data_IF_339802457061
#
_entry.id   IF_339802457061
#
_cell.length_a   1.000
_cell.length_b   1.000
_cell.length_c   1.000
_cell.angle_alpha   90.00
_cell.angle_beta   90.00
_cell.angle_gamma   90.00
#
_symmetry.space_group_name_H-M   'P 1'
#
loop_
_entity.id
_entity.type
_entity.pdbx_description
1 polymer ?
#
# COMPACT_ATOMS: atom_id res chain seq x y z
N UNK A 1 13.65 -3.15 26.23
CA UNK A 1 12.63 -3.32 25.78
C UNK A 1 13.42 -1.78 24.47
N UNK A 2 14.31 -1.41 24.75
CA UNK A 2 15.03 -1.27 23.47
C UNK A 2 15.43 -1.69 22.10
N UNK A 3 16.43 -3.38 22.78
CA UNK A 3 16.25 -4.43 22.18
C UNK A 3 14.96 -4.99 21.23
N UNK A 4 14.09 -5.22 21.88
CA UNK A 4 12.90 -5.43 20.89
C UNK A 4 12.58 -4.28 19.61
N UNK A 5 12.68 -3.22 20.18
CA UNK A 5 12.67 -2.43 19.16
C UNK A 5 13.12 -2.27 17.80
N UNK A 6 14.61 -2.88 18.44
CA UNK A 6 15.60 -2.74 16.87
C UNK A 6 15.55 -4.01 16.13
N UNK A 7 15.39 -4.87 16.89
CA UNK A 7 14.74 -6.50 16.46
C UNK A 7 13.44 -5.99 15.38
N UNK A 8 12.26 -5.97 15.79
CA UNK A 8 11.30 -5.22 14.85
C UNK A 8 11.76 -4.66 14.12
N UNK A 9 12.28 -3.54 13.88
CA UNK A 9 12.56 -2.67 12.71
C UNK A 9 13.26 -3.82 11.47
N UNK A 10 14.61 -4.55 11.97
CA UNK A 10 15.15 -5.47 11.04
C UNK A 10 14.42 -6.49 10.99
N UNK A 11 13.54 -6.93 10.84
CA UNK A 11 12.53 -8.38 10.91
C UNK A 11 11.66 -8.20 9.15
N UNK A 12 11.98 -9.06 8.31
CA UNK A 12 11.85 -8.61 6.78
C UNK A 12 10.57 -8.60 6.61
N UNK A 13 9.49 -9.18 7.49
CA UNK A 13 8.03 -8.82 7.08
C UNK A 13 7.65 -6.98 7.43
N UNK A 14 8.51 -6.70 8.85
CA UNK A 14 8.11 -5.35 9.21
C UNK A 14 8.83 -4.25 7.83
N UNK A 15 9.96 -4.71 7.54
CA UNK A 15 10.62 -3.91 6.49
C UNK A 15 9.63 -3.95 4.99
N UNK A 16 9.74 -5.29 4.99
CA UNK A 16 8.27 -4.95 3.62
C UNK A 16 7.40 -4.33 4.02
N UNK A 17 6.25 -4.10 5.54
CA UNK A 17 5.63 -3.10 5.53
C UNK A 17 6.14 -1.85 5.33
N UNK A 18 6.65 -1.30 5.97
CA UNK A 18 7.55 0.58 6.02
C UNK A 18 7.66 0.39 4.78
N UNK A 19 8.32 -0.59 3.46
CA UNK A 19 8.33 -0.17 2.02
C UNK A 19 6.92 -0.22 1.64
N UNK A 20 5.54 -0.83 2.00
CA UNK A 20 4.50 -0.55 1.21
C UNK A 20 4.11 0.83 1.83
N UNK A 21 4.19 1.73 2.68
CA UNK A 21 4.20 2.58 3.28
C UNK A 21 4.98 3.84 2.41
N UNK A 22 6.29 3.93 2.45
CA UNK A 22 7.04 4.42 1.43
C UNK A 22 6.13 4.76 -0.04
N UNK A 23 5.72 3.65 -0.52
CA UNK A 23 5.17 3.19 -2.05
C UNK A 23 3.58 4.36 -2.47
N UNK A 24 2.81 3.98 -1.21
CA UNK A 24 1.51 4.64 -1.19
C UNK A 24 2.14 5.79 -0.90
N UNK A 25 2.87 6.22 -0.30
CA UNK A 25 2.90 8.09 0.09
C UNK A 25 4.00 8.51 -1.34
N UNK A 26 4.71 7.70 -2.25
CA UNK A 26 5.18 8.28 -3.25
C UNK A 26 4.19 8.37 -4.16
N UNK A 27 2.98 7.98 -4.18
CA UNK A 27 2.04 7.47 -5.49
C UNK A 27 1.30 8.33 -4.73
N UNK A 28 0.96 8.99 -3.82
CA UNK A 28 -0.48 9.70 -3.51
C UNK A 28 0.70 11.14 -3.62
N UNK A 29 1.74 11.37 -3.27
CA UNK A 29 2.37 12.66 -3.29
C UNK A 29 2.57 13.14 -4.66
N UNK A 30 2.87 12.21 -5.60
CA UNK A 30 3.01 12.89 -6.71
C UNK A 30 2.00 12.58 -7.51
N UNK A 31 0.59 11.75 -7.30
CA UNK A 31 -0.68 12.51 -7.24
C UNK A 31 -1.37 13.60 -6.94
N UNK A 32 -0.65 14.03 -6.45
CA UNK A 32 -0.91 15.42 -5.49
C UNK A 32 -0.53 16.68 -6.02
N UNK A 33 0.71 16.42 -6.37
CA UNK A 33 1.34 17.34 -7.02
C UNK A 33 1.58 17.38 -8.46
N UNK A 34 0.78 16.77 -9.12
CA UNK A 34 0.65 16.17 -10.53
C UNK A 34 1.47 15.53 -11.64
N UNK A 35 2.50 15.06 -10.69
CA UNK A 35 3.71 14.11 -11.46
C UNK A 35 3.36 12.44 -11.63
N UNK A 36 2.29 12.51 -12.30
CA UNK A 36 1.98 11.49 -12.77
C UNK A 36 2.02 11.30 -14.59
N UNK A 37 2.77 10.54 -15.02
CA UNK A 37 2.72 10.36 -16.57
C UNK A 37 2.17 8.88 -16.63
N UNK A 38 2.28 9.19 -18.45
CA UNK A 38 0.97 8.16 -18.82
C UNK A 38 2.08 6.98 -19.94
N UNK A 39 1.88 5.78 -19.08
CA UNK A 39 2.64 5.03 -20.36
C UNK A 39 1.37 4.11 -21.55
N UNK A 40 1.64 4.83 -22.23
CA UNK A 40 0.08 4.78 -22.94
C UNK A 40 -1.14 5.36 -22.40
N UNK A 41 -2.36 4.70 -22.04
CA UNK A 41 -3.54 5.02 -21.31
C UNK A 41 -3.22 4.94 -19.45
N UNK A 42 -2.13 3.81 -19.63
CA UNK A 42 -2.12 3.64 -18.09
C UNK A 42 -1.09 5.11 -17.63
N UNK A 43 -1.65 4.98 -16.32
CA UNK A 43 -0.89 6.16 -15.24
C UNK A 43 0.37 5.01 -14.52
N UNK A 44 1.21 6.43 -14.63
CA UNK A 44 2.81 5.45 -14.01
C UNK A 44 3.69 6.24 -13.22
N UNK A 45 4.35 6.25 -12.34
CA UNK A 45 5.20 6.93 -11.49
C UNK A 45 6.42 6.28 -11.20
N UNK A 46 7.37 6.43 -10.94
CA UNK A 46 8.87 6.19 -10.35
C UNK A 46 9.18 6.75 -8.98
N UNK A 47 9.36 5.61 -8.27
CA UNK A 47 9.41 6.15 -6.51
C UNK A 47 10.91 6.42 -6.53
N UNK A 48 11.67 6.70 -7.21
CA UNK A 48 12.93 7.19 -7.26
C UNK A 48 13.46 7.50 -8.53
N UNK A 49 14.23 8.64 -8.83
CA UNK A 49 14.59 9.54 -9.84
C UNK A 49 15.51 8.04 -10.60
N UNK A 50 15.18 7.99 -12.03
CA UNK A 50 15.74 6.74 -12.57
C UNK A 50 15.38 5.58 -12.37
N UNK A 51 14.87 4.88 -11.11
CA UNK A 51 14.31 4.00 -10.96
C UNK A 51 13.15 2.75 -11.88
N UNK A 52 12.86 2.10 -11.30
CA UNK A 52 11.51 1.31 -12.30
C UNK A 52 10.28 2.13 -11.86
N UNK A 53 9.47 2.31 -13.35
CA UNK A 53 8.17 2.96 -13.29
C UNK A 53 7.17 1.70 -12.67
N UNK A 54 6.49 2.33 -11.73
CA UNK A 54 5.37 1.45 -12.11
C UNK A 54 3.72 1.91 -11.99
N UNK A 55 2.64 0.87 -12.27
CA UNK A 55 1.67 1.44 -12.39
C UNK A 55 0.85 1.58 -11.23
N UNK A 56 -0.04 2.82 -11.41
CA UNK A 56 -0.35 3.81 -10.03
C UNK A 56 -1.43 3.18 -9.39
N UNK A 57 -2.62 2.52 -10.16
CA UNK A 57 -3.74 1.69 -9.66
C UNK A 57 -3.31 0.60 -9.30
N UNK A 58 -2.64 -0.37 -9.64
CA UNK A 58 -2.14 -1.44 -8.79
C UNK A 58 -1.74 -1.70 -7.50
N UNK A 59 -0.81 -0.57 -7.30
CA UNK A 59 -0.03 0.01 -6.68
C UNK A 59 -0.98 0.33 -5.14
N UNK A 60 -2.11 1.22 -5.24
CA UNK A 60 -3.14 1.36 -4.37
C UNK A 60 -3.59 0.13 -4.23
N UNK A 61 -4.09 -0.54 -5.22
CA UNK A 61 -4.86 -2.09 -4.71
C UNK A 61 -4.30 -2.80 -3.86
N UNK A 62 -2.94 -3.02 -4.07
CA UNK A 62 -1.96 -4.37 -3.44
C UNK A 62 -1.95 -3.37 -2.36
N UNK A 63 -1.66 -2.38 -1.48
CA UNK A 63 -1.34 -1.90 -0.67
C UNK A 63 -3.00 -2.25 0.11
N UNK A 64 -3.75 -1.37 -0.11
CA UNK A 64 -5.19 -1.73 0.32
C UNK A 64 -5.36 -2.75 0.47
N UNK A 65 -5.44 -4.14 -0.34
CA UNK A 65 -5.81 -5.22 -0.12
C UNK A 65 -4.63 -5.98 1.09
N UNK A 66 -3.61 -5.63 1.39
CA UNK A 66 -2.40 -5.83 2.13
C UNK A 66 -3.17 -5.79 3.71
N UNK A 67 -3.33 -4.33 3.19
CA UNK A 67 -3.35 -2.91 4.56
C UNK A 67 -4.74 -3.60 5.73
N UNK A 68 -5.68 -3.98 4.50
CA UNK A 68 -7.06 -4.36 4.49
C UNK A 68 -7.21 -5.33 5.72
N UNK A 69 -6.68 -6.51 5.02
CA UNK A 69 -6.50 -7.72 6.19
C UNK A 69 -5.61 -7.54 7.39
N UNK A 70 -4.63 -6.38 7.58
CA UNK A 70 -4.07 -6.38 8.85
C UNK A 70 -5.29 -5.60 9.70
N UNK A 71 -6.04 -4.39 9.38
CA UNK A 71 -7.02 -3.75 9.74
C UNK A 71 -8.28 -5.07 10.46
N UNK A 72 -8.17 -5.79 9.67
CA UNK A 72 -9.60 -6.72 9.98
C UNK A 72 -9.02 -7.22 10.72
N UNK A 73 -7.88 -8.51 10.52
CA UNK A 73 -7.27 -8.61 12.25
C UNK A 73 -7.03 -8.42 13.65
N UNK A 74 -6.60 -6.96 13.24
CA UNK A 74 -6.52 -5.95 14.75
C UNK A 74 -7.95 -5.51 14.64
N UNK A 75 -8.73 -5.58 14.68
CA UNK A 75 -9.82 -4.97 14.39
C UNK A 75 -10.41 -3.52 14.88
N UNK A 76 -9.18 -2.77 14.01
CA UNK A 76 -9.47 -1.79 13.80
C UNK A 76 -10.65 -1.23 12.32
N UNK A 77 -10.74 -0.01 12.95
CA UNK A 77 -11.90 0.26 11.81
C UNK A 77 -11.63 1.41 11.29
N UNK A 78 -11.04 1.31 10.05
CA UNK A 78 -10.57 2.62 9.00
C UNK A 78 -11.28 2.70 7.71
N UNK A 79 -11.91 3.11 7.12
CA UNK A 79 -12.43 2.95 5.74
C UNK A 79 -11.76 3.28 4.87
N UNK A 80 -11.12 2.26 4.04
CA UNK A 80 -10.15 2.43 3.01
C UNK A 80 -10.77 3.14 1.35
N UNK A 81 -12.08 3.17 1.52
CA UNK A 81 -12.96 2.75 0.31
C UNK A 81 -12.32 4.25 -0.68
N UNK A 82 -12.05 5.25 -0.23
CA UNK A 82 -11.41 6.51 -0.45
C UNK A 82 -10.18 5.93 -2.03
N UNK A 83 -9.43 5.53 -1.23
CA UNK A 83 -8.51 4.59 -1.88
C UNK A 83 -8.96 3.63 -3.03
N UNK A 84 -9.74 3.20 -2.87
CA UNK A 84 -10.27 1.72 -3.89
C UNK A 84 -11.10 3.02 -5.14
N UNK A 85 -12.00 3.61 -4.61
CA UNK A 85 -12.44 4.81 -5.57
C UNK A 85 -11.24 5.07 -6.44
N UNK A 86 -10.08 6.46 -5.50
CA UNK A 86 -9.38 6.37 -6.46
C UNK A 86 -8.91 5.29 -7.48
N UNK A 87 -8.23 4.42 -7.22
CA UNK A 87 -7.88 3.40 -7.90
C UNK A 87 -8.79 2.92 -8.68
N UNK A 88 -9.98 2.87 -8.98
CA UNK A 88 -11.00 2.78 -10.17
C UNK A 88 -10.87 4.25 -11.20
N UNK A 89 -11.04 5.05 -10.24
CA UNK A 89 -10.97 6.13 -11.42
C UNK A 89 -10.02 6.56 -12.09
N UNK A 90 -8.66 6.15 -11.32
CA UNK A 90 -7.12 5.98 -12.66
C UNK A 90 -7.44 4.97 -13.64
N UNK A 91 -8.07 3.92 -13.44
CA UNK A 91 -8.10 2.53 -14.07
C UNK A 91 -9.34 3.54 -15.54
N UNK A 92 -9.91 3.74 -15.01
CA UNK A 92 -11.14 4.54 -16.02
C UNK A 92 -10.55 6.17 -16.98
N UNK A 93 -9.42 6.04 -16.35
CA UNK A 93 -8.65 7.47 -17.14
C UNK A 93 -9.10 8.87 -16.43
N UNK A 94 -9.87 9.02 -15.33
CA UNK A 94 -10.15 10.27 -14.89
C UNK A 94 -9.40 10.96 -14.35
N UNK A 95 -8.94 12.78 -14.74
CA UNK A 95 -8.37 13.03 -13.48
C UNK A 95 -9.15 13.29 -12.33
N UNK A 96 -7.35 13.45 -11.44
CA UNK A 96 -7.53 13.33 -10.30
C UNK A 96 -7.16 14.71 -9.65
N UNK A 97 -8.11 15.58 -8.70
CA UNK A 97 -7.70 16.69 -8.11
C UNK A 97 -6.87 16.45 -7.15
N UNK A 98 -6.26 17.59 -6.68
CA UNK A 98 -5.25 17.74 -5.70
C UNK A 98 -5.97 17.47 -4.31
N UNK A 99 -6.90 18.24 -4.32
CA UNK A 99 -7.79 17.71 -3.14
C UNK A 99 -8.19 16.05 -2.80
N UNK A 100 -8.58 15.65 -3.81
CA UNK A 100 -8.85 14.34 -4.15
C UNK A 100 -7.69 12.91 -3.52
N UNK A 101 -6.23 13.67 -3.67
CA UNK A 101 -5.10 12.76 -3.74
C UNK A 101 -4.46 13.28 -2.12
N UNK A 102 -5.10 14.27 -1.83
CA UNK A 102 -4.96 14.94 -0.30
C UNK A 102 -5.92 14.10 0.46
N UNK A 103 -7.22 14.03 -0.10
CA UNK A 103 -7.93 12.81 1.30
C UNK A 103 -7.65 11.57 1.40
N UNK A 104 -6.88 10.81 0.22
CA UNK A 104 -6.04 9.86 0.49
C UNK A 104 -4.81 9.77 1.15
N UNK A 105 -4.08 10.91 0.94
CA UNK A 105 -3.18 11.00 2.27
C UNK A 105 -3.34 10.73 3.44
N UNK A 106 -4.69 11.52 3.82
CA UNK A 106 -4.77 11.37 5.26
C UNK A 106 -5.49 10.25 5.48
N UNK A 107 -6.01 9.17 4.70
CA UNK A 107 -6.35 8.13 4.97
C UNK A 107 -5.26 7.23 5.52
N UNK A 108 -4.34 7.39 4.68
CA UNK A 108 -2.88 6.39 5.31
C UNK A 108 -2.30 7.00 6.48
N UNK A 109 -2.53 8.25 6.46
CA UNK A 109 -1.72 8.67 7.82
C UNK A 109 -2.48 8.01 8.86
N UNK A 110 -3.91 8.02 9.10
CA UNK A 110 -4.79 7.40 9.95
C UNK A 110 -4.22 5.66 10.00
N UNK A 111 -3.98 5.39 9.17
CA UNK A 111 -3.00 4.20 8.88
C UNK A 111 -2.28 3.75 9.18
N UNK A 112 -1.04 4.93 9.44
CA UNK A 112 0.54 4.90 9.98
C UNK A 112 0.16 4.96 11.60
N UNK A 113 -1.07 6.02 12.01
CA UNK A 113 -0.96 5.89 13.31
C UNK A 113 -1.37 4.31 13.95
N UNK A 114 -2.69 4.03 13.21
CA UNK A 114 -3.01 2.50 14.09
C UNK A 114 -1.76 1.56 13.08
N UNK A 115 -1.12 1.72 12.50
CA UNK A 115 -0.19 0.13 12.69
C UNK A 115 1.13 0.52 13.98
N UNK A 116 1.06 1.85 14.06
CA UNK A 116 1.98 2.05 15.64
C UNK A 116 1.85 1.40 16.36
N UNK A 117 0.57 1.40 17.00
CA UNK A 117 -0.17 0.55 17.80
C UNK A 117 -0.55 -1.05 17.80
N UNK A 118 -0.41 -1.38 16.29
CA UNK A 118 -0.86 -2.96 16.46
C UNK A 118 0.79 -3.46 16.73
N UNK A 119 -0.19 -4.99 17.50
CA UNK A 119 1.01 -5.79 17.94
C UNK A 119 1.51 -6.68 16.63
N UNK A 120 3.44 -6.41 17.13
CA UNK A 120 4.25 -7.03 16.07
C UNK A 120 4.22 -7.89 16.06
N UNK A 121 3.62 -8.90 17.04
CA UNK A 121 3.49 -10.62 16.47
C UNK A 121 2.22 -11.09 15.47
N UNK A 122 1.04 -9.72 15.68
CA UNK A 122 -0.24 -9.54 14.85
C UNK A 122 0.37 -9.43 13.34
N UNK A 123 1.42 -8.44 13.03
CA UNK A 123 1.59 -7.95 11.73
C UNK A 123 2.52 -8.89 11.52
N UNK A 124 3.33 -9.68 12.13
CA UNK A 124 4.39 -10.82 11.34
C UNK A 124 3.27 -12.23 11.06
N UNK A 125 2.37 -12.74 12.03
CA UNK A 125 1.71 -13.59 11.56
C UNK A 125 1.16 -13.15 10.16
N UNK A 126 0.08 -12.10 10.12
CA UNK A 126 -0.88 -11.62 9.07
C UNK A 126 -0.26 -11.56 7.85
N UNK A 127 1.38 -10.96 7.94
CA UNK A 127 2.17 -10.90 6.55
C UNK A 127 2.21 -11.93 5.95
N UNK A 128 3.00 -13.20 7.09
CA UNK A 128 3.17 -14.38 6.66
C UNK A 128 2.33 -15.46 5.88
N UNK A 129 1.15 -14.94 6.40
CA UNK A 129 -0.60 -15.68 6.07
C UNK A 129 -0.65 -15.29 4.49
N UNK A 130 -0.60 -13.90 4.66
CA UNK A 130 -0.74 -13.21 3.25
C UNK A 130 0.24 -13.57 2.15
N UNK A 131 1.56 -13.81 2.84
CA UNK A 131 2.56 -14.63 1.77
C UNK A 131 1.89 -15.47 1.12
N UNK A 132 1.91 -16.69 1.98
CA UNK A 132 1.73 -17.81 1.50
C UNK A 132 0.34 -18.01 0.61
N UNK A 133 -0.67 -16.70 0.84
CA UNK A 133 -2.24 -16.88 0.24
C UNK A 133 -1.52 -16.41 -1.34
N UNK A 134 -0.93 -15.75 -1.39
CA UNK A 134 -0.16 -14.96 -2.61
C UNK A 134 0.48 -16.15 -3.32
N UNK A 135 1.67 -16.81 -2.63
CA UNK A 135 2.36 -17.97 -3.31
C UNK A 135 1.67 -18.91 -3.94
N UNK A 136 0.38 -19.56 -3.13
CA UNK A 136 -0.64 -20.75 -3.28
C UNK A 136 -1.30 -20.52 -4.78
N UNK A 137 -1.94 -18.76 -4.99
CA UNK A 137 -3.02 -18.48 -5.84
C UNK A 137 -1.65 -18.48 -7.32
N UNK A 138 -0.70 -18.05 -7.12
CA UNK A 138 0.50 -18.03 -8.13
C UNK A 138 0.78 -19.54 -8.28
N UNK A 139 0.97 -20.62 -8.03
CA UNK A 139 1.10 -21.78 -7.85
C UNK A 139 0.02 -22.20 -8.86
N UNK A 140 -1.45 -21.53 -8.53
CA UNK A 140 -2.82 -22.45 -9.20
C UNK A 140 -3.04 -21.85 -10.43
N UNK A 141 -2.55 -20.30 -10.99
CA UNK A 141 -2.40 -20.01 -12.01
C UNK A 141 -1.62 -20.42 -13.43
N UNK A 142 -0.24 -20.71 -12.55
CA UNK A 142 0.85 -21.59 -13.36
C UNK A 142 0.42 -22.88 -13.76
N UNK A 143 -0.79 -23.57 -13.12
CA UNK A 143 -0.84 -25.23 -12.74
C UNK A 143 -2.31 -24.90 -14.05
N UNK A 144 -2.54 -23.88 -14.27
CA UNK A 144 -3.51 -24.10 -14.93
C UNK A 144 -3.20 -23.66 -16.46
#
# INVERSE_FOLDING_TARGET
VMRKRLRLRQHPTIADMFKSFRHIDAALSKLADGWIFADGETPVFQFEAGGEWLEVAPAIRGWVDAFGRLLARCRDEIDLSKLTELADALEKGQQIDHGRAVACQSVVNACKKAYRKMDIYEIHSIAKTASIAIYMEDQQKEAA
#
